data_IF_078960412183
#
_entry.id   IF_078960412183
#
_cell.length_a   1.000
_cell.length_b   1.000
_cell.length_c   1.000
_cell.angle_alpha   90.00
_cell.angle_beta   90.00
_cell.angle_gamma   90.00
#
_symmetry.space_group_name_H-M   'P 1'
#
loop_
_entity.id
_entity.type
_entity.pdbx_description
1 polymer ?
#
# COMPACT_ATOMS: atom_id res chain seq x y z
N UNK A 1 -28.62 0.78 37.90
CA UNK A 1 -28.25 1.89 36.35
C UNK A 1 -27.04 2.73 36.89
N UNK A 2 -25.97 2.70 38.39
CA UNK A 2 -25.01 3.18 38.04
C UNK A 2 -23.90 2.41 37.22
N UNK A 3 -24.03 1.52 37.04
CA UNK A 3 -22.72 0.39 36.47
C UNK A 3 -22.52 0.47 35.31
N UNK A 4 -23.48 1.27 34.72
CA UNK A 4 -23.82 1.44 33.22
C UNK A 4 -23.25 2.92 33.04
N UNK A 5 -23.02 3.86 33.49
CA UNK A 5 -22.31 4.99 33.52
C UNK A 5 -21.09 4.65 33.68
N UNK A 6 -20.48 4.27 34.83
CA UNK A 6 -18.95 3.97 34.52
C UNK A 6 -18.44 3.00 33.45
N UNK A 7 -19.06 2.15 33.18
CA UNK A 7 -18.40 1.88 31.59
C UNK A 7 -18.39 2.47 30.63
N UNK A 8 -19.24 3.21 30.67
CA UNK A 8 -19.12 4.06 29.71
C UNK A 8 -18.24 5.35 29.52
N UNK A 9 -18.54 5.43 30.84
CA UNK A 9 -17.17 6.62 30.95
C UNK A 9 -15.81 5.79 30.50
N UNK A 10 -15.18 4.91 30.66
CA UNK A 10 -14.32 3.91 30.77
C UNK A 10 -14.15 3.67 29.33
N UNK A 11 -14.92 3.52 28.46
CA UNK A 11 -14.86 3.19 26.95
C UNK A 11 -14.64 4.47 26.22
N UNK A 12 -14.99 5.83 26.81
CA UNK A 12 -14.85 7.57 26.27
C UNK A 12 -13.50 7.34 26.67
N UNK A 13 -12.79 7.29 27.78
CA UNK A 13 -11.85 7.61 28.51
C UNK A 13 -10.47 6.85 27.54
N UNK A 14 -10.77 5.51 27.08
CA UNK A 14 -10.11 4.66 26.22
C UNK A 14 -9.99 5.00 25.10
N UNK A 15 -11.31 5.41 24.24
CA UNK A 15 -11.10 5.85 23.25
C UNK A 15 -10.24 7.42 23.28
N UNK A 16 -10.87 7.73 24.16
CA UNK A 16 -9.81 9.57 24.01
C UNK A 16 -7.90 9.43 24.21
N UNK A 17 -8.15 8.57 24.92
CA UNK A 17 -6.61 8.27 25.51
C UNK A 17 -5.59 7.37 24.20
N UNK A 18 -6.62 6.25 23.16
CA UNK A 18 -5.88 5.85 21.66
C UNK A 18 -5.70 7.66 20.95
N UNK A 19 -6.84 7.97 20.88
CA UNK A 19 -7.16 9.06 19.95
C UNK A 19 -5.99 10.25 20.07
N UNK A 20 -5.65 10.53 21.43
CA UNK A 20 -4.53 11.50 21.41
C UNK A 20 -3.21 10.77 21.55
N UNK A 21 -2.99 9.59 21.71
CA UNK A 21 -1.92 9.27 21.45
C UNK A 21 -1.74 8.88 19.89
N UNK A 22 -2.38 8.76 18.94
CA UNK A 22 -2.53 8.75 17.42
C UNK A 22 -2.53 9.91 17.11
N UNK A 23 -3.14 10.54 17.36
CA UNK A 23 -3.15 12.12 16.61
C UNK A 23 -1.86 12.93 17.26
N UNK A 24 -1.88 13.06 18.27
CA UNK A 24 -1.10 14.25 18.88
C UNK A 24 0.30 14.07 17.97
N UNK A 25 1.08 12.94 17.75
CA UNK A 25 2.36 12.95 16.86
C UNK A 25 2.08 13.53 15.12
N UNK A 26 0.95 13.30 14.40
CA UNK A 26 0.46 13.94 13.34
C UNK A 26 0.50 15.23 13.40
N UNK A 27 -0.09 15.88 14.44
CA UNK A 27 -0.60 17.03 15.12
C UNK A 27 0.53 17.72 15.10
N UNK A 28 1.31 17.41 15.60
CA UNK A 28 2.96 18.11 15.67
C UNK A 28 3.35 18.35 14.67
N UNK A 29 3.72 17.64 13.72
CA UNK A 29 4.66 17.78 12.37
C UNK A 29 3.65 18.85 12.05
N UNK A 30 2.50 18.88 11.89
CA UNK A 30 2.22 20.52 11.41
C UNK A 30 2.45 21.47 11.99
N UNK A 31 2.48 21.48 13.34
CA UNK A 31 2.10 22.61 14.57
C UNK A 31 3.97 23.02 14.09
N UNK A 32 5.05 22.23 14.14
CA UNK A 32 6.38 22.34 14.30
C UNK A 32 6.61 22.36 12.68
N UNK A 33 6.20 22.33 11.85
CA UNK A 33 6.72 22.71 10.33
C UNK A 33 6.06 23.67 9.69
N UNK A 34 6.17 24.92 9.76
CA UNK A 34 5.42 26.20 9.98
C UNK A 34 5.54 26.49 8.53
N UNK A 35 4.61 27.27 7.99
CA UNK A 35 4.11 27.11 6.42
C UNK A 35 5.44 27.61 6.08
N UNK A 36 6.23 28.39 6.10
CA UNK A 36 7.05 29.06 5.76
C UNK A 36 8.50 28.27 4.95
N UNK A 37 8.56 27.02 6.05
CA UNK A 37 9.03 25.86 5.94
C UNK A 37 8.78 24.69 5.18
N UNK A 38 7.53 24.76 5.12
CA UNK A 38 6.72 23.91 3.74
C UNK A 38 6.89 24.45 2.98
N UNK A 39 6.87 25.87 2.46
CA UNK A 39 7.10 26.62 1.02
C UNK A 39 8.16 26.67 0.60
N UNK A 40 9.44 26.63 1.40
CA UNK A 40 10.67 26.81 1.54
C UNK A 40 11.37 24.96 0.67
N UNK A 41 10.43 23.80 1.51
CA UNK A 41 11.18 22.68 1.13
C UNK A 41 10.85 22.20 0.32
N UNK A 42 9.42 22.55 -0.14
CA UNK A 42 8.68 22.11 -1.70
C UNK A 42 9.43 22.93 -2.64
N UNK A 43 10.05 24.11 -2.46
CA UNK A 43 10.86 24.76 -3.26
C UNK A 43 11.80 24.29 -3.74
N UNK A 44 12.61 23.34 -2.90
CA UNK A 44 13.67 22.93 -3.33
C UNK A 44 13.52 21.95 -4.33
N UNK A 45 14.69 21.59 -5.36
CA UNK A 45 14.67 20.57 -6.07
C UNK A 45 14.55 19.43 -5.74
N UNK A 46 15.22 18.85 -4.76
CA UNK A 46 15.61 17.47 -4.21
C UNK A 46 14.12 16.88 -3.63
N UNK A 47 13.85 17.92 -2.96
CA UNK A 47 12.31 17.69 -2.20
C UNK A 47 11.41 17.25 -3.53
N UNK A 48 11.14 18.20 -4.56
CA UNK A 48 10.38 17.52 -5.70
C UNK A 48 10.63 16.16 -6.77
N UNK A 49 11.90 15.94 -6.40
CA UNK A 49 12.15 14.99 -7.29
C UNK A 49 11.96 13.47 -6.30
N UNK A 50 12.22 13.72 -4.89
CA UNK A 50 11.69 13.08 -4.03
C UNK A 50 10.30 12.35 -4.20
N UNK A 51 9.80 13.38 -4.18
CA UNK A 51 7.93 13.17 -4.07
C UNK A 51 7.47 12.57 -5.60
N UNK A 52 8.05 13.22 -6.72
CA UNK A 52 7.98 12.76 -7.64
C UNK A 52 8.04 11.56 -8.01
N UNK A 53 9.35 11.02 -7.19
CA UNK A 53 9.64 9.52 -7.01
C UNK A 53 8.83 8.94 -6.36
N UNK A 54 8.82 8.97 -5.90
CA UNK A 54 7.64 8.58 -4.52
C UNK A 54 6.63 8.49 -5.60
N UNK A 55 5.82 9.22 -6.17
CA UNK A 55 4.67 9.18 -6.33
C UNK A 55 4.38 8.32 -8.20
N UNK A 56 5.49 8.67 -8.54
CA UNK A 56 5.41 7.30 -9.90
C UNK A 56 5.78 5.77 -9.50
N UNK A 57 7.18 5.46 -8.65
CA UNK A 57 7.31 4.10 -8.11
C UNK A 57 6.04 3.60 -7.51
N UNK A 58 5.26 4.37 -6.82
CA UNK A 58 4.58 4.06 -6.04
C UNK A 58 3.19 3.49 -6.58
N UNK A 59 2.50 4.25 -7.34
CA UNK A 59 1.47 4.16 -8.96
C UNK A 59 2.09 2.94 -9.59
N UNK A 60 3.13 2.69 -9.96
CA UNK A 60 3.58 1.78 -10.77
C UNK A 60 3.75 0.50 -10.13
N UNK A 61 3.89 0.78 -8.69
CA UNK A 61 3.83 -0.27 -7.81
C UNK A 61 2.57 -1.31 -7.71
N UNK A 62 1.22 -0.31 -7.56
CA UNK A 62 -0.14 -0.14 -7.26
C UNK A 62 -0.53 -0.82 -8.73
N UNK A 63 -0.48 -0.40 -9.86
CA UNK A 63 -0.73 -1.00 -11.39
C UNK A 63 -0.21 -2.47 -11.15
N UNK A 64 0.78 -2.47 -11.02
CA UNK A 64 1.55 -4.25 -11.09
C UNK A 64 0.39 -5.55 -9.84
N UNK A 65 0.59 -4.60 -9.00
CA UNK A 65 -0.13 -5.21 -7.71
C UNK A 65 -1.69 -5.31 -8.34
N UNK A 66 -2.10 -4.73 -8.61
CA UNK A 66 -3.58 -4.81 -8.87
C UNK A 66 -3.74 -5.89 -10.01
N UNK A 67 -2.91 -5.37 -11.47
CA UNK A 67 -2.99 -6.04 -12.64
C UNK A 67 -2.64 -7.72 -12.02
N UNK A 68 -1.51 -8.12 -11.15
CA UNK A 68 -1.44 -9.62 -11.46
C UNK A 68 -2.51 -9.88 -9.54
N UNK A 69 -2.22 -9.23 -9.09
CA UNK A 69 -2.83 -9.55 -7.49
C UNK A 69 -4.50 -9.66 -7.92
N UNK A 70 -5.07 -9.02 -8.45
CA UNK A 70 -6.55 -9.52 -8.86
C UNK A 70 -7.39 -10.71 -9.17
N UNK A 71 -6.79 -11.00 -10.31
CA UNK A 71 -6.84 -12.28 -10.84
C UNK A 71 -6.38 -13.48 -9.98
N UNK A 72 -4.82 -13.21 -9.54
CA UNK A 72 -4.28 -13.96 -8.41
C UNK A 72 -5.51 -14.40 -7.03
N UNK A 73 -5.86 -13.34 -6.15
CA UNK A 73 -6.99 -13.44 -5.36
C UNK A 73 -8.12 -13.76 -5.43
N UNK A 74 -8.75 -13.76 -6.89
CA UNK A 74 -10.11 -14.39 -7.21
C UNK A 74 -9.51 -15.92 -7.64
N UNK A 75 -8.93 -16.81 -7.94
CA UNK A 75 -8.57 -17.47 -8.14
C UNK A 75 -8.10 -18.26 -6.53
N UNK A 76 -7.98 -17.82 -5.15
CA UNK A 76 -7.70 -18.42 -4.09
C UNK A 76 -9.03 -18.06 -3.30
N UNK A 77 -9.63 -17.23 -4.12
CA UNK A 77 -11.15 -17.04 -3.24
C UNK A 77 -12.08 -18.10 -3.60
N UNK A 78 -12.62 -18.60 -4.86
CA UNK A 78 -13.28 -18.82 -5.62
C UNK A 78 -12.86 -21.07 -5.27
N UNK A 79 -11.78 -20.99 -5.50
CA UNK A 79 -10.81 -22.91 -6.03
C UNK A 79 -10.20 -22.84 -4.62
N UNK A 80 -10.41 -24.34 -4.37
CA UNK A 80 -9.91 -25.28 -3.63
C UNK A 80 -9.08 -26.10 -3.82
N UNK A 81 -7.50 -26.03 -3.25
CA UNK A 81 -7.18 -26.72 -4.14
C UNK A 81 -5.74 -27.37 -3.11
N UNK A 82 -4.85 -28.46 -3.19
CA UNK A 82 -3.56 -29.19 -2.18
C UNK A 82 -2.92 -27.71 -2.14
N UNK A 83 -2.16 -27.10 -1.11
CA UNK A 83 -1.24 -26.28 -0.85
C UNK A 83 -1.76 -25.13 -1.04
N UNK A 84 -2.98 -24.57 -1.15
CA UNK A 84 -4.16 -23.03 -0.65
C UNK A 84 -3.35 -22.72 0.01
N UNK A 85 -3.16 -22.99 1.45
CA UNK A 85 -3.06 -22.54 2.83
C UNK A 85 -1.54 -22.33 2.67
N UNK A 86 -0.64 -23.03 2.28
CA UNK A 86 0.93 -22.80 1.84
C UNK A 86 1.23 -21.50 1.07
N UNK A 87 0.39 -21.64 -0.15
CA UNK A 87 0.78 -20.31 -1.31
C UNK A 87 0.21 -18.81 -0.32
N UNK A 88 -1.33 -18.79 0.49
CA UNK A 88 -1.32 -17.88 1.14
C UNK A 88 -0.38 -17.53 2.44
N UNK A 89 -0.13 -18.39 3.04
CA UNK A 89 0.96 -18.20 3.99
C UNK A 89 2.05 -17.53 3.42
N UNK A 90 2.71 -18.08 2.77
CA UNK A 90 4.13 -17.56 1.61
C UNK A 90 3.38 -16.08 1.30
N UNK A 91 2.24 -15.19 0.38
CA UNK A 91 1.61 -14.66 0.40
C UNK A 91 1.88 -13.57 1.63
N UNK A 92 1.95 -13.64 2.59
CA UNK A 92 1.75 -12.97 3.56
C UNK A 92 3.45 -13.03 4.62
N UNK A 93 4.08 -13.96 4.22
CA UNK A 93 5.63 -13.39 4.86
C UNK A 93 5.80 -12.02 4.78
N UNK A 94 5.51 -11.30 3.64
CA UNK A 94 6.20 -10.30 3.93
C UNK A 94 5.47 -8.88 4.73
N UNK A 95 4.49 -9.50 5.46
CA UNK A 95 3.29 -8.56 6.75
C UNK A 95 4.16 -8.92 7.79
N UNK A 96 4.77 -9.98 7.79
CA UNK A 96 5.89 -9.96 9.10
C UNK A 96 7.19 -10.20 9.05
N UNK A 97 7.78 -9.56 7.78
CA UNK A 97 9.43 -9.66 8.02
C UNK A 97 9.79 -8.45 8.30
N UNK A 98 10.49 -7.91 8.96
CA UNK A 98 11.07 -7.32 8.89
C UNK A 98 11.75 -5.96 7.80
N UNK A 99 11.18 -5.16 7.38
CA UNK A 99 11.34 -4.12 6.37
C UNK A 99 12.86 -4.08 5.83
N UNK A 100 13.66 -4.27 6.60
CA UNK A 100 15.45 -4.16 6.30
C UNK A 100 15.47 -6.15 5.80
N UNK A 101 15.30 -6.84 6.44
CA UNK A 101 15.20 -8.39 6.02
C UNK A 101 14.49 -8.27 4.75
N UNK A 102 13.32 -7.95 4.68
CA UNK A 102 12.55 -8.08 3.37
C UNK A 102 13.26 -7.19 2.19
N UNK A 103 14.43 -6.26 2.56
CA UNK A 103 15.12 -5.41 0.81
C UNK A 103 16.56 -6.45 1.01
N UNK A 104 16.97 -6.90 2.35
CA UNK A 104 17.71 -7.64 2.18
C UNK A 104 17.65 -9.16 1.25
N UNK A 105 16.78 -9.69 1.18
CA UNK A 105 15.85 -10.93 0.62
C UNK A 105 15.62 -10.59 -1.01
N UNK A 106 15.22 -9.20 -1.00
CA UNK A 106 15.67 -9.19 -2.56
C UNK A 106 16.62 -8.68 -2.86
N UNK A 107 17.71 -8.57 -2.96
CA UNK A 107 19.00 -8.25 -2.97
C UNK A 107 19.53 -9.52 -2.86
N UNK A 108 19.14 -10.23 -2.00
CA UNK A 108 20.06 -11.92 -2.17
C UNK A 108 19.08 -12.65 -3.51
N UNK A 109 17.44 -12.29 -3.58
CA UNK A 109 17.15 -12.79 -5.01
C UNK A 109 17.46 -12.41 -6.15
N UNK A 110 17.53 -10.66 -6.64
CA UNK A 110 17.69 -10.21 -7.37
C UNK A 110 18.77 -9.10 -7.77
N UNK A 111 19.80 -9.06 -6.95
CA UNK A 111 21.31 -8.09 -7.02
C UNK A 111 21.65 -9.10 -7.89
N UNK A 112 23.18 -8.12 -8.35
CA UNK A 112 23.95 -8.76 -9.37
C UNK A 112 24.44 -9.78 -8.73
N UNK A 113 24.40 -9.96 -7.90
CA UNK A 113 25.47 -11.59 -7.16
C UNK A 113 23.79 -12.47 -6.66
N UNK A 114 22.79 -12.51 -6.78
CA UNK A 114 21.39 -12.83 -6.40
C UNK A 114 21.11 -14.28 -7.30
N UNK A 115 20.33 -14.60 -6.76
CA UNK A 115 19.89 -16.07 -7.49
C UNK A 115 19.28 -16.22 -8.99
N UNK A 116 18.73 -14.73 -8.81
CA UNK A 116 18.54 -14.25 -10.25
C UNK A 116 18.93 -13.05 -11.39
N UNK A 117 20.13 -12.63 -10.58
CA UNK A 117 21.01 -12.00 -10.79
C UNK A 117 21.75 -11.87 -12.02
N UNK A 118 22.37 -12.72 -12.56
CA UNK A 118 22.81 -13.53 -14.07
C UNK A 118 22.49 -13.41 -15.11
N UNK A 119 20.60 -14.13 -14.97
CA UNK A 119 19.46 -14.18 -15.84
C UNK A 119 19.15 -12.86 -15.95
N UNK A 120 19.31 -11.90 -14.95
CA UNK A 120 18.29 -10.57 -15.40
C UNK A 120 19.15 -9.61 -15.94
N UNK A 121 20.44 -9.70 -15.89
CA UNK A 121 21.97 -8.70 -16.28
C UNK A 121 21.65 -9.74 -17.83
N UNK A 122 22.27 -10.68 -18.05
CA UNK A 122 21.83 -11.13 -19.46
C UNK A 122 20.69 -10.92 -20.16
N UNK A 123 19.44 -10.81 -19.70
CA UNK A 123 18.26 -9.85 -20.25
C UNK A 123 18.14 -8.17 -20.50
N UNK A 124 19.65 -7.40 -19.83
CA UNK A 124 19.86 -6.22 -19.68
C UNK A 124 19.47 -5.56 -18.21
N UNK A 125 18.12 -6.22 -17.51
CA UNK A 125 17.65 -5.71 -16.77
C UNK A 125 18.91 -5.75 -15.41
N UNK A 126 18.64 -4.22 -15.05
CA UNK A 126 19.51 -4.63 -13.74
C UNK A 126 18.10 -3.42 -12.67
N UNK A 127 18.09 -4.61 -11.13
CA UNK A 127 16.96 -4.23 -10.35
C UNK A 127 17.46 -3.41 -9.50
N UNK A 128 18.44 -4.01 -8.89
CA UNK A 128 19.24 -3.45 -7.69
C UNK A 128 20.07 -2.06 -7.71
N UNK A 129 19.54 -1.13 -6.85
CA UNK A 129 20.64 0.21 -7.15
C UNK A 129 19.46 1.10 -7.87
N UNK A 130 18.26 0.41 -8.99
CA UNK A 130 17.98 1.37 -9.86
C UNK A 130 16.24 1.65 -9.09
N UNK A 131 15.66 3.04 -10.08
CA UNK A 131 14.42 2.98 -10.21
C UNK A 131 13.20 1.79 -10.09
N UNK A 132 13.56 0.70 -10.82
CA UNK A 132 13.12 -0.63 -11.01
C UNK A 132 13.10 -1.28 -9.95
N UNK A 133 14.27 -1.42 -9.00
CA UNK A 133 14.11 -2.12 -7.64
C UNK A 133 13.39 -1.77 -6.66
N UNK A 134 13.05 0.15 -7.04
CA UNK A 134 12.00 0.83 -5.90
C UNK A 134 10.63 -0.38 -5.69
N UNK A 135 10.44 0.02 -7.68
CA UNK A 135 9.39 -0.34 -8.06
C UNK A 135 8.92 -1.67 -7.35
N UNK A 136 10.16 -3.03 -7.46
CA UNK A 136 9.67 -4.33 -7.00
C UNK A 136 9.81 -4.25 -5.43
N UNK A 137 10.70 -3.50 -4.88
CA UNK A 137 10.57 -3.57 -3.10
C UNK A 137 9.07 -3.11 -2.72
N UNK A 138 8.55 -1.71 -3.19
CA UNK A 138 7.00 -1.44 -2.79
C UNK A 138 6.04 -2.49 -3.04
N UNK A 139 6.24 -3.15 -4.42
CA UNK A 139 5.38 -4.24 -4.75
C UNK A 139 5.02 -5.18 -4.25
N UNK A 140 6.25 -5.96 -3.58
CA UNK A 140 6.80 -7.05 -2.64
C UNK A 140 5.98 -6.80 -0.83
N UNK A 141 6.39 -5.44 -0.15
CA UNK A 141 6.06 -5.54 0.77
C UNK A 141 4.31 -4.86 0.34
N UNK A 142 3.53 -4.40 -0.20
CA UNK A 142 2.42 -3.74 -0.39
C UNK A 142 1.29 -4.67 -0.94
N UNK A 143 2.20 -5.92 -1.74
CA UNK A 143 1.19 -7.01 -2.44
C UNK A 143 0.08 -7.21 -1.49
N UNK A 144 1.05 -7.86 -0.10
CA UNK A 144 -0.47 -8.86 0.57
C UNK A 144 -1.74 -7.95 0.99
N UNK A 145 -1.34 -6.65 1.55
CA UNK A 145 -2.00 -5.45 1.41
C UNK A 145 -3.51 -5.86 0.56
N UNK A 146 -3.40 -5.70 -0.46
CA UNK A 146 -4.46 -5.78 -1.63
C UNK A 146 -4.72 -7.27 -1.74
N UNK A 147 -3.76 -8.33 -1.69
CA UNK A 147 -4.52 -9.64 -2.27
C UNK A 147 -5.39 -10.25 -0.68
N UNK A 148 -5.14 -9.95 0.14
CA UNK A 148 -5.90 -10.18 1.46
C UNK A 148 -7.37 -9.68 1.55
N UNK A 149 -7.22 -8.29 1.11
CA UNK A 149 -8.76 -7.83 0.71
C UNK A 149 -9.18 -7.91 -0.43
N UNK A 150 -8.48 -7.82 -1.04
CA UNK A 150 -9.09 -8.65 -3.04
C UNK A 150 -10.31 -10.01 -2.53
N UNK A 151 -8.99 -11.32 -1.91
CA UNK A 151 -9.76 -12.20 -1.48
C UNK A 151 -10.99 -12.63 -0.72
N UNK A 152 -11.02 -11.49 0.54
CA UNK A 152 -11.64 -11.32 1.03
C UNK A 152 -13.43 -10.37 -0.10
N UNK A 153 -12.72 -9.67 -0.80
CA UNK A 153 -14.03 -9.65 -1.36
C UNK A 153 -14.87 -10.31 -2.39
N UNK A 154 -13.47 -11.12 -3.10
CA UNK A 154 -14.51 -11.87 -3.74
C UNK A 154 -14.53 -13.27 -3.85
N UNK A 155 -14.33 -13.37 -2.10
CA UNK A 155 -15.39 -14.08 -1.30
C UNK A 155 -16.90 -14.07 -0.84
N UNK A 156 -16.67 -13.08 -0.60
CA UNK A 156 -18.04 -12.14 -0.25
C UNK A 156 -19.01 -12.12 -1.34
N UNK A 157 -18.46 -12.28 -2.99
CA UNK A 157 -19.69 -12.46 -4.09
C UNK A 157 -20.18 -13.29 -3.84
N UNK A 158 -21.44 -13.54 -4.01
CA UNK A 158 -22.67 -14.86 -3.88
C UNK A 158 -22.49 -15.64 -5.09
N UNK A 159 -21.95 -16.63 -5.13
CA UNK A 159 -21.47 -18.03 -5.87
C UNK A 159 -23.02 -17.71 -6.90
N UNK A 160 -24.17 -17.69 -6.59
CA UNK A 160 -25.64 -17.86 -7.36
C UNK A 160 -25.39 -16.70 -8.59
N UNK A 161 -24.68 -15.78 -8.57
CA UNK A 161 -24.32 -14.26 -9.73
C UNK A 161 -23.66 -15.01 -10.25
N UNK A 162 -22.36 -15.82 -10.23
CA UNK A 162 -21.34 -16.35 -11.22
C UNK A 162 -22.10 -17.39 -11.81
N UNK A 163 -22.86 -18.17 -11.12
CA UNK A 163 -23.89 -19.29 -12.03
C UNK A 163 -24.26 -19.04 -13.12
N UNK A 164 -25.39 -17.60 -12.60
CA UNK A 164 -26.81 -17.47 -13.16
C UNK A 164 -25.76 -16.82 -14.26
N UNK A 165 -24.80 -16.01 -14.53
CA UNK A 165 -24.13 -15.80 -15.34
C UNK A 165 -23.51 -16.63 -16.64
N UNK A 166 -23.38 -18.06 -16.10
CA UNK A 166 -22.59 -19.11 -16.57
C UNK A 166 -24.00 -19.88 -17.37
N UNK A 167 -25.02 -19.93 -16.58
CA UNK A 167 -26.02 -20.20 -17.41
C UNK A 167 -26.68 -19.55 -18.62
N UNK A 168 -26.40 -18.33 -18.75
CA UNK A 168 -26.64 -17.61 -19.85
C UNK A 168 -25.30 -17.36 -21.10
N UNK A 169 -24.49 -18.32 -20.63
CA UNK A 169 -23.34 -18.58 -21.56
C UNK A 169 -22.60 -17.52 -21.60
N UNK A 170 -22.08 -16.90 -20.43
CA UNK A 170 -21.03 -16.52 -20.36
C UNK A 170 -19.75 -17.30 -19.91
N UNK A 171 -18.37 -17.07 -20.64
CA UNK A 171 -17.21 -17.53 -20.40
C UNK A 171 -16.59 -17.29 -18.92
N UNK A 172 -15.88 -18.15 -18.28
CA UNK A 172 -15.27 -17.86 -17.06
C UNK A 172 -14.57 -16.44 -16.89
N UNK A 173 -13.68 -16.13 -18.14
CA UNK A 173 -13.20 -14.88 -17.95
C UNK A 173 -14.22 -13.66 -18.22
N UNK A 174 -15.48 -13.83 -18.67
CA UNK A 174 -16.95 -13.24 -19.09
C UNK A 174 -17.40 -13.09 -17.17
N UNK A 175 -17.57 -13.84 -17.20
CA UNK A 175 -18.10 -13.99 -15.69
C UNK A 175 -17.28 -13.31 -14.44
N UNK A 176 -16.15 -13.50 -14.49
CA UNK A 176 -14.90 -12.50 -13.81
C UNK A 176 -15.00 -10.78 -13.79
N UNK A 177 -14.55 -10.87 -15.31
CA UNK A 177 -14.29 -9.61 -15.91
C UNK A 177 -16.25 -8.56 -15.70
N UNK A 178 -17.33 -9.29 -15.82
CA UNK A 178 -18.53 -8.66 -15.24
C UNK A 178 -19.63 -8.97 -14.60
N UNK A 179 -19.49 -9.67 -13.50
CA UNK A 179 -19.73 -10.22 -12.63
C UNK A 179 -18.94 -9.96 -11.19
N UNK A 180 -18.16 -10.90 -11.28
CA UNK A 180 -16.82 -10.71 -10.29
C UNK A 180 -16.11 -9.67 -9.68
N UNK A 181 -16.04 -9.10 -10.95
CA UNK A 181 -14.99 -7.87 -10.54
C UNK A 181 -16.00 -6.65 -10.05
N UNK A 182 -17.23 -6.24 -10.59
CA UNK A 182 -18.01 -4.86 -10.27
C UNK A 182 -18.53 -5.60 -9.13
N UNK A 183 -19.15 -7.00 -8.65
CA UNK A 183 -19.55 -6.77 -7.37
C UNK A 183 -18.22 -7.14 -6.32
N UNK A 184 -16.96 -7.15 -6.37
CA UNK A 184 -16.01 -7.31 -5.13
C UNK A 184 -15.69 -5.74 -5.31
N UNK A 185 -15.69 -4.62 -6.79
CA UNK A 185 -15.10 -3.54 -6.79
C UNK A 185 -14.82 -2.34 -5.06
N UNK A 186 -15.57 -2.17 -4.40
CA UNK A 186 -15.27 -1.57 -3.26
C UNK A 186 -14.19 -1.94 -2.84
N UNK A 187 -14.13 -3.60 -2.25
CA UNK A 187 -13.37 -4.16 -1.57
C UNK A 187 -11.69 -3.89 -2.35
N UNK A 188 -11.96 -4.23 -3.62
CA UNK A 188 -10.60 -3.73 -4.50
C UNK A 188 -10.37 -2.44 -4.37
N UNK A 189 -10.91 -1.51 -4.59
CA UNK A 189 -10.42 0.01 -4.26
C UNK A 189 -9.87 0.27 -2.86
N UNK A 190 -10.60 -0.24 -1.55
CA UNK A 190 -9.97 -0.40 -0.56
C UNK A 190 -8.76 -1.26 -0.08
N UNK A 191 -8.76 -2.53 -0.64
CA UNK A 191 -7.29 -3.03 -0.75
C UNK A 191 -6.23 -2.29 -1.71
N UNK A 192 -6.68 -1.64 -3.14
CA UNK A 192 -5.83 -0.74 -3.28
C UNK A 192 -5.03 0.24 -2.40
N UNK A 193 -6.05 0.98 -2.36
CA UNK A 193 -5.78 2.25 -1.25
C UNK A 193 -4.66 1.84 0.17
N UNK A 194 -5.06 0.57 0.57
CA UNK A 194 -4.34 -0.10 1.84
C UNK A 194 -3.01 -0.48 1.26
N UNK A 195 -2.65 -0.72 0.07
CA UNK A 195 -1.70 -1.00 -0.87
C UNK A 195 -1.03 0.12 -0.83
N UNK A 196 -1.55 0.90 -1.35
CA UNK A 196 -0.66 1.85 -1.39
C UNK A 196 -0.49 3.18 -0.78
N UNK A 197 -1.02 3.17 0.16
CA UNK A 197 -0.61 3.75 2.02
C UNK A 197 0.61 3.23 2.19
N UNK A 198 0.49 1.78 2.24
CA UNK A 198 1.62 1.04 2.74
C UNK A 198 2.91 1.69 1.74
N UNK A 199 2.48 1.56 0.25
CA UNK A 199 3.95 1.80 -0.50
C UNK A 199 4.45 2.78 -0.17
N UNK A 200 3.58 3.99 -0.03
CA UNK A 200 3.89 5.66 0.03
C UNK A 200 4.67 5.72 1.15
N UNK A 201 4.68 4.74 2.29
CA UNK A 201 5.36 4.66 4.07
C UNK A 201 6.52 3.92 3.77
N UNK A 202 6.68 3.05 2.17
CA UNK A 202 7.88 2.09 2.26
C UNK A 202 9.34 3.29 2.60
N UNK A 203 9.94 2.53 3.36
CA UNK A 203 11.39 3.15 4.01
C UNK A 203 12.52 1.58 3.66
N UNK A 204 12.38 0.30 4.93
CA UNK A 204 13.29 -0.24 4.78
C UNK A 204 13.97 -1.05 3.45
N UNK A 205 12.94 -1.39 3.29
CA UNK A 205 13.22 -2.27 2.48
C UNK A 205 13.64 -1.84 0.88
N UNK A 206 13.62 -0.94 0.51
CA UNK A 206 13.66 0.30 -0.48
C UNK A 206 15.50 0.75 -0.13
N UNK A 207 15.91 0.96 0.92
CA UNK A 207 16.65 1.43 1.43
C UNK A 207 17.74 0.17 1.01
N UNK A 208 17.61 -1.08 1.14
CA UNK A 208 18.16 -2.10 1.79
C UNK A 208 18.53 -2.96 0.12
N UNK A 209 17.51 -2.55 -1.08
CA UNK A 209 17.46 -3.53 -2.01
C UNK A 209 18.19 -2.21 -3.21
N UNK A 210 17.50 -1.13 -3.13
CA UNK A 210 17.51 0.21 -3.52
C UNK A 210 18.42 1.39 -3.99
N UNK A 211 18.63 1.12 -2.23
CA UNK A 211 19.53 2.28 -2.08
C UNK A 211 19.40 3.62 -1.58
N UNK A 212 19.78 4.71 -1.70
CA UNK A 212 19.23 6.43 -1.51
C UNK A 212 20.21 7.47 -2.34
N UNK A 213 19.89 7.22 -3.82
CA UNK A 213 20.63 8.38 -4.66
C UNK A 213 19.12 9.48 -5.03
N UNK A 214 19.79 10.52 -4.77
CA UNK A 214 19.01 11.69 -5.05
C UNK A 214 18.52 11.56 -6.95
N UNK A 215 17.47 11.57 -7.41
CA UNK A 215 16.85 11.47 -8.67
C UNK A 215 16.75 10.37 -9.14
N UNK A 216 17.11 9.06 -8.55
CA UNK A 216 17.01 8.19 -8.66
C UNK A 216 16.23 6.73 -8.20
N UNK A 217 16.70 6.73 -6.70
CA UNK A 217 16.00 5.94 -5.98
C UNK A 217 15.65 6.70 -4.36
N UNK A 218 15.73 7.30 -4.05
CA UNK A 218 15.79 8.18 -3.07
C UNK A 218 14.15 8.97 -3.10
N UNK A 219 13.10 7.83 -2.50
CA UNK A 219 11.85 8.32 -2.07
C UNK A 219 11.53 9.34 -1.38
N UNK A 220 10.41 9.68 -1.26
CA UNK A 220 10.05 10.92 -0.30
C UNK A 220 10.17 10.04 1.63
N UNK A 221 9.65 9.09 2.02
CA UNK A 221 10.33 8.39 2.79
C UNK A 221 12.39 8.09 3.11
N UNK A 222 13.00 8.36 2.54
CA UNK A 222 13.94 8.21 2.16
C UNK A 222 14.98 9.49 2.56
N UNK A 223 14.15 10.47 1.82
CA UNK A 223 14.63 11.98 1.74
C UNK A 223 14.34 12.70 3.17
N UNK A 224 13.43 12.29 3.53
CA UNK A 224 12.93 12.45 5.35
C UNK A 224 14.45 12.18 6.16
N UNK A 225 14.65 10.87 5.95
CA UNK A 225 15.84 10.05 7.00
C UNK A 225 16.71 11.04 6.35
N UNK A 226 16.94 11.46 4.91
CA UNK A 226 18.25 11.92 4.80
C UNK A 226 18.71 13.44 5.55
N UNK A 227 17.37 14.07 5.71
CA UNK A 227 17.19 15.40 6.08
C UNK A 227 17.07 15.52 7.53
N UNK A 228 16.70 14.16 8.30
CA UNK A 228 16.32 14.21 9.74
C UNK A 228 17.85 14.46 9.99
N UNK A 229 18.92 14.34 10.34
CA UNK A 229 20.35 14.75 10.64
C UNK A 229 20.79 15.99 10.60
N UNK A 230 20.35 16.79 9.17
CA UNK A 230 20.85 17.86 7.97
C UNK A 230 19.98 18.53 8.70
N UNK A 231 18.58 19.09 8.42
CA UNK A 231 17.93 20.06 8.15
C UNK A 231 16.69 19.75 8.98
N UNK A 232 16.22 19.59 9.93
CA UNK A 232 15.42 18.96 10.47
C UNK A 232 13.84 19.51 10.53
N UNK A 233 14.03 21.12 10.39
CA UNK A 233 12.88 21.93 9.82
C UNK A 233 12.50 21.06 8.49
N UNK A 234 13.70 20.98 7.26
CA UNK A 234 13.07 20.72 6.40
C UNK A 234 12.32 18.46 5.86
N UNK A 235 13.06 17.90 6.94
CA UNK A 235 12.35 16.87 7.50
C UNK A 235 11.00 16.93 7.72
N UNK A 236 10.68 17.57 8.47
CA UNK A 236 9.33 17.87 9.31
C UNK A 236 8.40 18.02 8.23
N UNK A 237 8.89 19.30 7.13
CA UNK A 237 8.22 19.86 5.95
C UNK A 237 7.64 18.44 5.12
N UNK A 238 8.45 17.93 4.44
CA UNK A 238 8.40 16.65 4.24
C UNK A 238 7.61 15.87 4.98
N UNK A 239 7.43 15.60 5.68
CA UNK A 239 6.79 14.25 6.79
C UNK A 239 5.34 14.96 6.40
N UNK A 240 5.12 16.31 6.84
CA UNK A 240 3.78 17.32 6.75
C UNK A 240 3.01 16.60 5.61
N UNK A 241 3.84 16.77 4.50
CA UNK A 241 3.31 16.54 2.85
C UNK A 241 3.03 15.38 2.95
N UNK A 242 4.40 14.32 3.26
CA UNK A 242 3.52 12.63 2.99
C UNK A 242 2.26 12.39 3.86
N UNK A 243 2.24 12.81 4.72
CA UNK A 243 0.69 12.66 6.01
C UNK A 243 -0.06 13.43 5.25
N UNK A 244 -0.17 14.66 4.65
CA UNK A 244 -1.72 15.09 4.46
C UNK A 244 -1.99 14.58 2.68
N UNK A 245 -0.91 14.11 2.05
CA UNK A 245 -0.98 12.95 0.95
C UNK A 245 -1.63 11.78 0.88
N UNK A 246 -1.44 11.16 2.11
CA UNK A 246 -1.73 9.37 2.75
C UNK A 246 -3.03 10.00 3.57
N UNK A 247 -3.14 10.92 3.65
CA UNK A 247 -4.44 11.54 4.91
C UNK A 247 -5.31 11.78 3.87
N UNK A 248 -5.08 12.51 2.58
CA UNK A 248 -6.11 12.87 1.65
C UNK A 248 -6.72 11.27 0.31
N UNK A 249 -5.25 10.12 0.43
CA UNK A 249 -6.01 9.07 0.09
C UNK A 249 -6.98 8.57 0.43
N UNK A 250 -6.52 8.18 1.95
CA UNK A 250 -7.34 7.43 2.94
C UNK A 250 -8.85 7.78 2.76
N UNK A 251 -9.07 9.63 2.93
CA UNK A 251 -10.14 10.04 2.74
C UNK A 251 -10.89 9.96 1.70
N UNK A 252 -10.14 10.08 0.54
CA UNK A 252 -10.83 9.51 -0.77
C UNK A 252 -11.71 8.63 -1.48
N UNK A 253 -10.68 7.69 -0.54
CA UNK A 253 -11.29 5.88 -0.55
C UNK A 253 -12.33 5.53 0.55
N UNK A 254 -12.37 6.23 1.59
CA UNK A 254 -13.71 6.48 2.43
C UNK A 254 -15.31 7.04 1.95
N UNK A 255 -14.29 8.31 1.64
CA UNK A 255 -15.63 9.06 0.76
C UNK A 255 -16.12 8.48 -0.68
N UNK A 256 -15.62 7.39 -1.61
CA UNK A 256 -15.82 6.86 -2.62
C UNK A 256 -16.71 5.41 -2.02
N UNK A 257 -16.79 4.79 -1.07
CA UNK A 257 -17.20 3.89 -0.46
C UNK A 257 -18.23 4.04 0.08
N UNK A 258 -18.56 5.19 0.73
CA UNK A 258 -19.85 5.78 1.01
C UNK A 258 -20.93 5.55 -0.36
N UNK A 259 -20.26 6.13 -1.32
CA UNK A 259 -21.32 7.18 -1.81
C UNK A 259 -22.09 5.52 -3.14
N UNK A 260 -20.89 4.22 -2.77
CA UNK A 260 -21.39 3.37 -3.31
C UNK A 260 -22.96 2.38 -2.41
N UNK A 261 -22.74 2.85 -0.94
CA UNK A 261 -23.80 2.05 -0.23
C UNK A 261 -24.89 2.89 -0.35
N UNK A 262 -25.11 4.42 -0.43
CA UNK A 262 -26.00 4.90 -0.88
C UNK A 262 -26.46 4.86 -2.19
N UNK A 263 -25.82 4.38 -2.93
CA UNK A 263 -26.61 4.36 -4.08
C UNK A 263 -27.46 2.78 -4.41
N UNK A 264 -26.36 1.58 -3.79
CA UNK A 264 -27.28 0.56 -3.87
C UNK A 264 -28.59 0.17 -3.15
N UNK A 265 -28.84 0.91 -2.28
CA UNK A 265 -30.50 1.19 -1.31
C UNK A 265 -31.24 1.73 -2.17
N UNK A 266 -30.78 2.04 -3.01
CA UNK A 266 -32.34 2.93 -3.97
C UNK A 266 -32.42 2.35 -5.67
N UNK A 267 -32.05 1.11 -5.75
CA UNK A 267 -32.11 0.22 -7.04
C UNK A 267 -32.81 -1.02 -6.11
#
# INVERSE_FOLDING_TARGET
>A
MRRTGLFAVALVAALTAVLLFLILPVVAIFVDAGPGELIRSLGEPASREALWLSLKTTVAALIIIVAVGTPAAYLLATREFRGKAAIVTAIELPLVLPPAAAGIGLLAAFGPKGILGEPLADAGIELALQTAGVVVALTFVAAPFYLRQAQAAFAAVDPSLLDAARTLGASEARAFARVAIPCAAPGLVTGGALAWGRALGEFGATLMFAGSFEGITQTAPLAIFAQFSRDFPAALALSAVLVAVSGALLLSVKLLGRTQLLGGAQA
#
